data_IF_861306386750
#
_entry.id   IF_861306386750
#
_cell.length_a   1.000
_cell.length_b   1.000
_cell.length_c   1.000
_cell.angle_alpha   90.00
_cell.angle_beta   90.00
_cell.angle_gamma   90.00
#
_symmetry.space_group_name_H-M   'P 1'
#
loop_
_entity.id
_entity.type
_entity.pdbx_description
1 polymer ?
#
# COMPACT_ATOMS: atom_id res chain seq x y z
N UNK A 1 -18.78 12.85 3.78
CA UNK A 1 -18.01 12.48 4.24
C UNK A 1 -16.55 13.28 4.22
N UNK A 2 -15.34 12.31 4.95
CA UNK A 2 -13.98 12.86 4.87
C UNK A 2 -13.64 11.90 3.76
N UNK A 3 -13.03 12.63 2.76
CA UNK A 3 -12.31 11.65 1.25
C UNK A 3 -10.26 12.36 1.56
N UNK A 4 -9.81 11.61 1.56
CA UNK A 4 -8.00 11.72 1.21
C UNK A 4 -8.00 11.27 -0.03
N UNK A 5 -6.80 11.89 -0.45
CA UNK A 5 -6.31 11.83 -1.81
C UNK A 5 -5.00 12.81 -1.89
N UNK A 6 -4.37 12.93 -3.48
CA UNK A 6 -3.25 13.77 -3.65
C UNK A 6 -3.62 14.82 -4.99
N UNK A 7 -2.92 16.08 -5.06
CA UNK A 7 -2.97 16.77 -6.15
C UNK A 7 -1.67 17.17 -6.73
N UNK A 8 -1.31 17.48 -8.09
CA UNK A 8 0.07 17.68 -8.49
C UNK A 8 -0.28 19.06 -8.43
N UNK A 9 0.56 19.91 -7.82
CA UNK A 9 1.01 21.49 -8.29
C UNK A 9 1.31 21.86 -9.23
N UNK A 10 1.38 23.24 -10.27
CA UNK A 10 2.24 23.48 -10.83
C UNK A 10 3.84 23.15 -11.16
N UNK A 11 3.98 22.90 -10.16
CA UNK A 11 5.64 22.68 -10.30
C UNK A 11 5.84 20.87 -10.11
N UNK A 12 4.42 19.96 -10.54
CA UNK A 12 4.52 19.28 -10.47
C UNK A 12 5.30 18.02 -9.19
N UNK A 13 4.77 18.84 -7.82
CA UNK A 13 4.47 18.08 -6.72
C UNK A 13 3.36 17.74 -6.37
N UNK A 14 3.58 16.60 -5.95
CA UNK A 14 2.23 15.86 -5.37
C UNK A 14 2.04 16.42 -3.83
N UNK A 15 0.95 16.53 -3.51
CA UNK A 15 0.49 17.19 -2.28
C UNK A 15 -0.37 16.09 -1.69
N UNK A 16 -0.76 16.21 -0.59
CA UNK A 16 -1.54 14.70 0.59
C UNK A 16 -2.90 16.13 0.47
N UNK A 17 -3.97 15.29 0.53
CA UNK A 17 -5.24 16.67 1.23
C UNK A 17 -6.36 15.65 1.71
N UNK A 18 -7.09 16.31 2.70
CA UNK A 18 -7.82 15.94 3.44
C UNK A 18 -9.09 16.84 3.14
N UNK A 19 -9.87 16.25 2.47
CA UNK A 19 -11.80 17.10 2.39
C UNK A 19 -12.61 16.57 3.47
N UNK A 20 -12.91 17.83 3.91
CA UNK A 20 -14.30 17.61 5.07
C UNK A 20 -15.54 17.64 4.36
N UNK A 21 -16.31 17.13 5.12
CA UNK A 21 -18.04 17.16 5.02
C UNK A 21 -18.39 18.60 4.55
N UNK A 22 -17.90 19.69 4.95
CA UNK A 22 -18.58 21.12 4.83
C UNK A 22 -17.94 21.48 3.26
N UNK A 23 -16.82 20.15 2.52
CA UNK A 23 -15.97 21.06 1.40
C UNK A 23 -15.00 21.82 1.44
N UNK A 24 -14.16 21.83 2.66
CA UNK A 24 -12.87 22.14 3.18
C UNK A 24 -12.06 21.46 2.98
N UNK A 25 -10.76 21.98 2.00
CA UNK A 25 -9.63 20.96 1.31
C UNK A 25 -8.43 21.69 2.60
N UNK A 26 -8.26 20.55 3.36
CA UNK A 26 -6.46 20.47 3.65
C UNK A 26 -5.83 19.91 3.19
N UNK A 27 -4.96 20.48 2.67
CA UNK A 27 -3.47 19.92 1.82
C UNK A 27 -2.50 20.14 3.14
N UNK A 28 -1.37 19.17 2.48
CA UNK A 28 -0.27 18.68 3.86
C UNK A 28 0.72 17.83 3.02
N UNK A 29 1.98 17.83 3.46
CA UNK A 29 3.43 17.39 3.16
C UNK A 29 3.77 16.67 4.48
N UNK A 30 3.83 14.97 4.07
CA UNK A 30 4.68 14.38 5.14
C UNK A 30 5.75 15.27 5.53
N UNK A 31 6.53 14.94 6.79
CA UNK A 31 7.89 15.30 6.79
C UNK A 31 8.91 14.67 6.14
N UNK A 32 9.90 15.37 5.49
CA UNK A 32 10.85 14.78 4.50
C UNK A 32 10.18 14.83 3.05
N UNK A 33 8.74 14.40 2.40
CA UNK A 33 8.77 15.00 1.49
C UNK A 33 9.70 15.29 0.36
N UNK A 34 10.04 14.99 -0.65
CA UNK A 34 10.49 15.90 -1.94
C UNK A 34 9.57 16.99 -2.13
N UNK A 35 9.77 17.81 -2.48
CA UNK A 35 8.90 19.19 -3.22
C UNK A 35 9.61 19.66 -4.26
N UNK A 36 10.27 19.06 -4.55
CA UNK A 36 11.28 19.35 -6.10
C UNK A 36 10.29 19.61 -7.14
N UNK A 37 11.11 20.82 -7.78
CA UNK A 37 10.01 21.08 -8.99
C UNK A 37 10.32 20.63 -10.47
N UNK A 38 9.09 19.57 -10.84
CA UNK A 38 9.56 18.87 -12.30
C UNK A 38 9.72 17.65 -11.46
N UNK A 39 10.34 17.19 -10.43
CA UNK A 39 10.53 15.67 -10.03
C UNK A 39 9.30 14.94 -10.08
N UNK A 40 8.69 14.96 -9.95
CA UNK A 40 7.40 14.22 -9.28
C UNK A 40 7.29 13.49 -7.82
N UNK A 41 8.36 14.12 -6.97
CA UNK A 41 8.31 13.70 -5.43
C UNK A 41 7.35 14.60 -4.46
N UNK A 42 6.93 13.58 -3.64
CA UNK A 42 5.78 14.42 -2.91
C UNK A 42 5.19 13.33 -1.77
N UNK A 43 3.78 14.20 -1.38
CA UNK A 43 3.22 13.68 -0.29
C UNK A 43 2.09 13.09 -1.04
N UNK A 44 1.68 11.61 -0.97
CA UNK A 44 0.66 10.85 -1.46
C UNK A 44 -0.86 10.33 -0.55
N UNK A 45 -2.32 10.46 -0.20
CA UNK A 45 -2.56 10.08 0.79
C UNK A 45 -3.67 8.90 0.43
N UNK A 46 -3.92 7.66 0.95
CA UNK A 46 -4.31 6.51 0.23
C UNK A 46 -5.68 6.06 0.46
N UNK A 47 -5.61 5.94 2.27
CA UNK A 47 -6.31 5.65 3.15
C UNK A 47 -6.98 6.98 4.48
N UNK A 48 -8.15 6.32 4.64
CA UNK A 48 -8.16 7.19 6.19
C UNK A 48 -9.51 6.18 7.10
N UNK A 49 -9.23 6.03 8.13
CA UNK A 49 -10.07 5.56 9.35
C UNK A 49 -11.14 5.89 10.06
N UNK A 50 -12.54 6.02 10.13
CA UNK A 50 -13.10 6.64 11.21
C UNK A 50 -12.63 7.50 12.49
N UNK A 51 -11.25 7.12 13.02
CA UNK A 51 -10.91 8.02 13.64
C UNK A 51 -10.15 9.07 13.20
N UNK A 52 -10.33 9.76 11.47
CA UNK A 52 -9.32 10.23 11.09
C UNK A 52 -7.66 10.05 10.97
N UNK A 53 -7.59 9.20 10.80
CA UNK A 53 -6.15 8.62 10.72
C UNK A 53 -5.70 8.43 9.54
N UNK A 54 -4.79 8.83 8.67
CA UNK A 54 -4.72 9.05 7.23
C UNK A 54 -3.44 7.84 7.48
N UNK A 55 -3.18 6.67 6.35
CA UNK A 55 -2.39 6.27 5.74
C UNK A 55 -1.96 6.74 4.18
N UNK A 56 -0.95 7.15 4.03
CA UNK A 56 0.24 6.84 2.77
C UNK A 56 1.48 7.03 2.54
N UNK A 57 2.07 7.30 1.62
CA UNK A 57 2.98 7.58 1.31
C UNK A 57 3.92 8.86 0.73
N UNK A 58 5.23 9.34 1.23
CA UNK A 58 6.08 10.47 0.31
C UNK A 58 7.51 9.49 -0.10
N UNK A 59 7.52 10.31 -1.35
CA UNK A 59 8.59 10.16 -1.65
C UNK A 59 9.69 11.52 -1.47
N UNK A 60 11.04 10.89 -0.87
CA UNK A 60 11.57 11.77 -0.56
C UNK A 60 12.96 12.67 -1.54
N UNK A 61 13.72 13.45 -1.35
CA UNK A 61 14.12 14.09 -2.41
C UNK A 61 15.28 13.22 -3.13
N UNK A 62 15.74 11.66 -2.28
CA UNK A 62 16.80 10.74 -2.75
C UNK A 62 16.00 9.73 -3.81
N UNK A 63 14.03 10.28 -4.12
CA UNK A 63 13.35 9.12 -4.66
C UNK A 63 12.74 7.95 -3.77
N UNK A 64 12.91 7.68 -2.47
CA UNK A 64 12.54 6.67 -2.06
C UNK A 64 11.56 6.79 -1.24
N UNK A 65 10.47 5.91 -1.10
CA UNK A 65 9.03 5.87 -1.01
C UNK A 65 8.84 5.80 0.83
N UNK A 66 8.69 6.81 1.40
CA UNK A 66 8.41 6.18 3.45
C UNK A 66 6.70 5.82 3.40
N UNK A 67 6.64 5.49 4.17
CA UNK A 67 5.09 5.52 4.78
C UNK A 67 5.17 6.32 6.09
N UNK A 68 3.60 6.90 5.78
CA UNK A 68 3.38 7.56 7.01
C UNK A 68 1.76 7.26 7.51
N UNK A 69 1.62 8.00 8.85
CA UNK A 69 0.21 8.22 9.23
C UNK A 69 0.34 9.78 9.78
N UNK A 70 -1.00 10.20 8.95
CA UNK A 70 -1.26 11.35 9.97
C UNK A 70 -2.67 11.19 10.64
N UNK A 71 -2.61 11.91 11.50
CA UNK A 71 -3.61 12.05 12.92
C UNK A 71 -3.83 13.37 12.72
N UNK A 72 -4.98 13.32 13.45
CA UNK A 72 -6.60 14.30 13.12
C UNK A 72 -5.86 15.85 13.42
N UNK A 73 -5.05 15.76 15.07
CA UNK A 73 -4.08 16.93 14.99
C UNK A 73 -3.00 17.19 14.00
N UNK A 74 -3.11 16.61 13.18
CA UNK A 74 -1.64 17.12 11.86
C UNK A 74 -0.81 16.81 12.28
N UNK A 75 -0.02 15.65 13.19
CA UNK A 75 1.25 15.29 13.42
C UNK A 75 1.39 14.36 12.73
N UNK A 76 2.57 13.73 12.46
CA UNK A 76 2.87 12.38 11.37
C UNK A 76 3.59 11.16 12.24
N UNK A 77 3.76 10.03 12.01
CA UNK A 77 4.17 9.17 12.10
C UNK A 77 4.79 8.68 10.72
N UNK A 78 6.24 8.48 11.01
CA UNK A 78 6.93 8.00 9.53
C UNK A 78 7.14 6.87 9.74
N UNK A 79 6.99 5.70 8.89
CA UNK A 79 7.92 4.23 8.70
C UNK A 79 8.48 3.59 7.54
N UNK A 80 9.38 3.39 7.70
CA UNK A 80 9.77 2.26 6.42
C UNK A 80 9.31 0.58 7.06
N UNK A 81 8.89 -0.32 5.95
CA UNK A 81 8.93 -1.84 5.82
C UNK A 81 10.76 -1.80 6.53
N UNK A 82 10.75 -2.86 7.56
CA UNK A 82 12.44 -3.54 7.86
C UNK A 82 13.10 -3.89 6.65
N UNK A 83 12.66 -4.49 5.21
CA UNK A 83 13.30 -5.24 4.12
C UNK A 83 13.16 -3.95 2.70
N UNK A 84 12.58 -2.92 3.32
CA UNK A 84 12.54 -2.31 1.96
C UNK A 84 13.70 -1.84 1.03
N UNK A 85 13.98 -1.56 -0.06
CA UNK A 85 15.26 -0.76 -0.38
C UNK A 85 15.42 0.75 -0.39
N UNK A 86 16.56 1.13 0.11
CA UNK A 86 16.65 2.58 0.69
C UNK A 86 17.72 3.71 -0.44
N UNK A 87 17.89 2.59 -1.65
CA UNK A 87 18.33 3.35 -2.64
C UNK A 87 17.67 3.69 -3.63
N UNK A 88 17.13 3.97 -4.36
CA UNK A 88 16.66 4.31 -6.10
C UNK A 88 17.58 4.75 -6.53
N UNK A 89 17.04 3.98 -8.16
CA UNK A 89 17.79 4.36 -9.06
C UNK A 89 17.04 4.67 -10.56
N UNK A 90 16.42 6.22 -10.35
CA UNK A 90 15.98 6.45 -11.43
C UNK A 90 16.41 6.12 -13.18
N UNK A 91 17.80 5.96 -13.40
CA UNK A 91 18.32 5.28 -14.02
C UNK A 91 17.90 4.01 -15.02
N UNK A 92 17.37 3.22 -14.12
CA UNK A 92 16.80 2.10 -14.13
C UNK A 92 15.18 2.55 -13.89
N UNK A 93 14.79 3.04 -13.22
CA UNK A 93 12.78 3.13 -13.20
C UNK A 93 13.23 2.39 -11.96
N UNK A 94 14.04 1.90 -10.86
CA UNK A 94 13.95 1.50 -9.76
C UNK A 94 13.83 2.50 -8.74
N UNK A 95 12.43 2.49 -7.94
CA UNK A 95 12.30 3.63 -7.02
C UNK A 95 11.38 2.58 -6.06
N UNK A 96 12.29 2.49 -4.60
CA UNK A 96 12.40 0.86 -3.95
C UNK A 96 11.28 2.04 -2.38
N UNK A 97 10.87 1.30 -1.67
CA UNK A 97 10.62 2.21 -0.34
C UNK A 97 9.44 1.28 0.13
N UNK A 98 8.41 2.30 0.80
CA UNK A 98 7.26 1.38 1.84
C UNK A 98 6.10 2.27 1.42
N UNK A 99 4.73 1.47 1.37
CA UNK A 99 3.73 2.25 0.55
C UNK A 99 2.24 1.58 0.88
N UNK A 100 2.32 2.57 2.07
CA UNK A 100 1.26 1.43 3.01
C UNK A 100 -0.24 2.15 2.53
N UNK A 101 -1.32 1.32 1.91
CA UNK A 101 -2.48 1.53 0.81
C UNK A 101 -3.89 1.54 1.61
N UNK A 102 -3.73 1.13 3.29
CA UNK A 102 -4.88 0.50 3.90
C UNK A 102 -4.17 0.74 5.05
N UNK A 103 -5.41 1.19 5.88
CA UNK A 103 -5.61 1.84 7.44
C UNK A 103 -7.04 1.23 8.35
N UNK A 104 -7.16 0.07 8.84
CA UNK A 104 -8.31 -0.53 10.18
C UNK A 104 -8.36 0.90 11.06
N UNK A 105 -9.80 1.13 11.48
CA UNK A 105 -9.37 1.79 13.11
C UNK A 105 -8.95 1.25 14.22
N UNK A 106 -8.41 0.04 13.89
CA UNK A 106 -7.58 -0.43 14.96
C UNK A 106 -5.49 0.25 14.64
N UNK A 107 -5.73 1.29 13.64
CA UNK A 107 -4.39 1.57 13.57
C UNK A 107 -3.76 0.39 12.75
N UNK A 108 -4.08 -1.00 12.64
CA UNK A 108 -3.38 -1.12 11.98
C UNK A 108 -3.20 -0.96 10.21
N UNK A 109 -1.94 -0.85 9.34
CA UNK A 109 -1.61 -0.74 8.31
C UNK A 109 -1.29 -1.77 7.42
N UNK A 110 -1.65 -1.86 6.37
CA UNK A 110 -0.89 -2.61 4.73
C UNK A 110 -1.01 -2.38 4.14
N UNK A 111 0.11 -2.54 3.04
CA UNK A 111 0.18 -1.88 1.90
C UNK A 111 1.87 -3.33 1.52
N UNK A 112 2.33 -2.23 0.48
CA UNK A 112 3.34 -3.44 -0.19
C UNK A 112 5.07 -2.31 0.47
N UNK A 113 5.95 -3.27 -0.04
CA UNK A 113 7.24 -2.71 -0.25
C UNK A 113 7.73 -3.00 -0.87
N UNK A 114 8.69 -2.14 -1.98
CA UNK A 114 9.92 -2.53 -2.63
C UNK A 114 11.13 -2.77 -2.10
N UNK A 115 11.72 -3.84 -2.22
CA UNK A 115 12.98 -4.15 -1.72
C UNK A 115 14.01 -3.39 -2.70
N UNK A 116 15.69 -3.67 -2.09
CA UNK A 116 16.65 -3.09 -2.95
C UNK A 116 16.98 -3.61 -4.30
N UNK A 117 16.17 -4.95 -4.68
CA UNK A 117 16.13 -5.83 -6.20
C UNK A 117 15.08 -5.62 -6.70
N UNK A 118 14.21 -4.05 -6.36
CA UNK A 118 13.02 -4.32 -7.30
C UNK A 118 11.24 -5.15 -6.99
N UNK A 119 12.16 -5.89 -6.07
CA UNK A 119 10.89 -7.19 -5.88
C UNK A 119 9.64 -6.80 -4.96
N UNK A 120 8.44 -6.97 -5.17
CA UNK A 120 7.41 -6.14 -4.38
C UNK A 120 6.95 -7.33 -3.21
N UNK A 121 7.12 -6.91 -2.19
CA UNK A 121 6.59 -7.38 -1.30
C UNK A 121 5.00 -7.07 -0.30
N UNK A 122 4.40 -7.64 0.33
CA UNK A 122 3.42 -7.33 1.36
C UNK A 122 3.88 -7.44 2.39
N UNK A 123 3.54 -6.10 3.41
CA UNK A 123 3.33 -6.12 4.64
C UNK A 123 2.13 -6.11 5.49
N UNK A 124 1.71 -6.35 6.45
CA UNK A 124 0.97 -5.67 7.58
C UNK A 124 1.89 -5.13 8.55
N UNK A 125 1.11 -4.04 9.33
CA UNK A 125 2.26 -2.98 10.43
C UNK A 125 0.73 -2.90 11.42
N UNK A 126 1.35 -3.56 12.43
CA UNK A 126 0.85 -3.43 13.69
C UNK A 126 0.89 -1.37 13.84
N UNK A 127 -0.24 -1.30 15.11
CA UNK A 127 0.10 0.36 15.54
C UNK A 127 1.34 0.33 16.32
N UNK A 128 1.83 -0.69 16.98
CA UNK A 128 3.22 -0.80 18.06
C UNK A 128 4.25 -1.02 17.06
N UNK A 129 3.98 -0.58 15.63
CA UNK A 129 5.25 -0.28 14.47
C UNK A 129 5.98 -1.97 14.05
N UNK A 130 5.36 -3.04 15.23
CA UNK A 130 5.51 -4.07 14.44
C UNK A 130 5.34 -4.60 12.92
N UNK A 131 6.02 -5.23 12.15
CA UNK A 131 6.04 -5.31 10.87
C UNK A 131 5.84 -7.15 11.15
N UNK A 132 5.13 -7.43 9.91
CA UNK A 132 5.28 -9.43 9.26
C UNK A 132 4.76 -8.91 7.65
N UNK A 133 6.41 -9.55 7.03
CA UNK A 133 5.81 -9.81 6.11
C UNK A 133 5.17 -10.73 4.91
N UNK A 134 4.66 -10.41 4.00
CA UNK A 134 3.19 -11.24 3.72
C UNK A 134 3.66 -11.71 2.03
N UNK A 135 4.69 -12.43 2.11
CA UNK A 135 4.65 -13.40 1.00
C UNK A 135 4.32 -14.90 0.63
N UNK A 136 3.21 -15.50 0.10
CA UNK A 136 3.14 -16.48 -0.17
C UNK A 136 4.14 -17.46 -0.65
N UNK A 137 4.25 -18.56 -0.11
CA UNK A 137 5.41 -19.05 -0.53
C UNK A 137 5.68 -19.80 -1.83
N UNK A 138 6.66 -19.35 -2.00
CA UNK A 138 7.16 -19.29 -3.58
C UNK A 138 7.27 -18.23 -4.34
N UNK A 139 6.68 -17.11 -3.92
CA UNK A 139 6.16 -15.93 -4.85
C UNK A 139 7.57 -15.17 -4.98
N UNK A 140 7.58 -14.60 -6.46
CA UNK A 140 8.83 -13.98 -7.15
C UNK A 140 7.26 -12.34 -6.68
N UNK A 141 6.53 -12.08 -6.98
CA UNK A 141 5.94 -11.00 -6.73
C UNK A 141 4.59 -11.19 -5.98
N UNK A 142 4.36 -9.88 -4.76
CA UNK A 142 3.14 -10.10 -4.04
C UNK A 142 2.82 -8.69 -3.78
N UNK A 143 1.37 -8.47 -4.05
CA UNK A 143 1.13 -7.15 -4.07
C UNK A 143 -0.53 -7.24 -3.16
N UNK A 144 -0.57 -6.48 -2.11
CA UNK A 144 -1.79 -6.33 -1.18
C UNK A 144 -2.90 -5.48 -1.70
N UNK A 145 -3.89 -5.40 -2.32
CA UNK A 145 -4.79 -4.84 -2.83
C UNK A 145 -4.86 -3.45 -2.08
N UNK A 146 -5.36 -2.49 -2.74
CA UNK A 146 -5.61 -0.82 -2.26
C UNK A 146 -6.84 -0.42 -1.47
N UNK A 147 -6.64 0.28 -0.56
CA UNK A 147 -8.28 1.00 -0.07
C UNK A 147 -9.13 -0.34 0.80
N UNK A 148 -9.05 -1.16 0.49
CA UNK A 148 -10.12 -1.96 1.12
C UNK A 148 -9.97 -3.31 1.17
N UNK A 149 -8.77 -3.55 1.41
CA UNK A 149 -7.77 -4.84 1.36
C UNK A 149 -7.26 -4.84 3.07
N UNK A 150 -7.74 -4.56 4.01
CA UNK A 150 -7.38 -4.64 5.32
C UNK A 150 -8.84 -4.56 5.98
N UNK A 151 -9.55 -5.41 7.03
CA UNK A 151 -10.45 -6.36 7.62
C UNK A 151 -9.81 -5.46 9.01
N UNK A 152 -10.68 -5.06 9.60
CA UNK A 152 -10.88 -5.02 11.20
C UNK A 152 -10.21 -6.00 12.28
N UNK A 153 -9.61 -7.17 11.74
CA UNK A 153 -9.01 -8.48 12.52
C UNK A 153 -7.59 -8.14 12.02
N UNK A 154 -7.41 -7.41 10.71
CA UNK A 154 -6.08 -7.45 10.21
C UNK A 154 -5.96 -8.80 9.21
N UNK A 155 -6.73 -8.96 8.52
CA UNK A 155 -6.76 -10.15 7.68
C UNK A 155 -6.41 -8.90 6.49
N UNK A 156 -5.89 -9.47 5.52
CA UNK A 156 -5.38 -8.92 4.55
C UNK A 156 -5.89 -9.79 3.17
N UNK A 157 -6.30 -8.90 1.94
CA UNK A 157 -5.88 -9.68 0.40
C UNK A 157 -5.38 -8.94 -0.84
N UNK A 158 -4.99 -10.03 -1.06
CA UNK A 158 -4.16 -9.91 -2.34
C UNK A 158 -3.66 -10.27 -3.62
N UNK A 159 -2.91 -10.54 -4.15
CA UNK A 159 -2.58 -11.16 -5.23
C UNK A 159 -0.88 -11.06 -5.01
N UNK A 160 -0.55 -12.55 -6.00
CA UNK A 160 1.28 -12.86 -6.14
C UNK A 160 1.35 -13.07 -7.35
N UNK A 161 2.54 -13.36 -8.07
CA UNK A 161 2.66 -14.07 -8.85
C UNK A 161 3.88 -15.04 -8.43
N UNK A 162 4.08 -16.37 -8.94
CA UNK A 162 5.09 -17.71 -8.52
C UNK A 162 6.21 -17.43 -9.61
N UNK A 163 5.63 -16.82 -11.05
CA UNK A 163 6.62 -16.72 -12.22
C UNK A 163 7.07 -15.54 -12.72
N UNK A 164 8.49 -15.53 -13.29
CA UNK A 164 8.86 -14.29 -13.88
C UNK A 164 8.15 -14.38 -15.32
N UNK A 165 7.75 -13.53 -16.49
CA UNK A 165 7.21 -12.14 -16.13
C UNK A 165 5.69 -11.91 -15.66
N UNK A 166 5.21 -12.52 -14.51
CA UNK A 166 4.17 -12.32 -13.85
C UNK A 166 3.01 -12.60 -14.64
N UNK A 167 3.31 -13.79 -16.04
CA UNK A 167 2.31 -14.31 -16.54
C UNK A 167 1.16 -15.17 -15.75
N UNK A 168 0.99 -15.09 -15.12
CA UNK A 168 -0.11 -15.79 -13.84
C UNK A 168 -0.11 -15.30 -12.41
N UNK A 169 -1.14 -14.43 -12.10
CA UNK A 169 -1.38 -14.45 -9.92
C UNK A 169 -2.07 -15.05 -10.11
N UNK A 170 -2.31 -15.27 -8.73
CA UNK A 170 -2.95 -15.80 -7.95
C UNK A 170 -3.71 -14.73 -6.67
N UNK A 171 -4.91 -15.04 -6.43
CA UNK A 171 -5.47 -14.48 -4.99
C UNK A 171 -5.21 -15.06 -3.62
N UNK A 172 -4.52 -14.04 -2.75
CA UNK A 172 -4.23 -14.91 -1.49
C UNK A 172 -5.17 -13.82 -0.28
N UNK A 173 -5.57 -14.76 1.04
CA UNK A 173 -5.75 -14.37 1.83
C UNK A 173 -4.71 -14.26 3.00
N UNK A 174 -4.29 -13.64 3.73
CA UNK A 174 -3.04 -13.40 4.61
C UNK A 174 -4.53 -13.13 6.33
N UNK A 175 -4.54 -14.13 7.24
CA UNK A 175 -5.38 -14.32 8.59
C UNK A 175 -4.54 -13.46 9.32
N UNK A 176 -5.12 -12.98 11.08
CA UNK A 176 -4.28 -12.35 11.73
C UNK A 176 -2.87 -13.40 12.57
N UNK A 177 -3.13 -14.39 12.41
CA UNK A 177 -2.32 -15.77 12.85
C UNK A 177 -0.78 -15.27 12.09
N UNK A 178 -0.83 -14.98 10.72
CA UNK A 178 -0.15 -15.17 9.66
C UNK A 178 -0.24 -15.88 8.40
N UNK A 179 -0.92 -17.23 8.63
CA UNK A 179 -1.27 -17.88 8.03
C UNK A 179 -1.87 -17.35 6.55
N UNK A 180 -1.20 -17.24 5.18
CA UNK A 180 -1.33 -17.34 4.15
C UNK A 180 -1.90 -18.67 3.16
N UNK A 181 -3.42 -18.33 2.48
CA UNK A 181 -4.33 -19.20 1.71
C UNK A 181 -4.28 -18.59 0.18
N UNK A 182 -4.26 -19.33 -0.62
CA UNK A 182 -4.45 -19.08 -2.05
C UNK A 182 -5.43 -19.64 -2.37
N UNK A 183 -5.80 -18.73 -3.65
CA UNK A 183 -7.02 -19.41 -4.07
C UNK A 183 -6.96 -18.94 -5.73
N UNK A 184 -7.91 -19.51 -6.46
CA UNK A 184 -8.32 -18.98 -8.13
C UNK A 184 -9.47 -19.62 -8.47
N UNK A 185 -10.54 -18.36 -8.80
CA UNK A 185 -11.19 -19.34 -9.91
C UNK A 185 -11.28 -20.79 -10.85
N UNK A 186 -11.93 -20.91 -11.11
CA UNK A 186 -11.67 -22.56 -12.33
C UNK A 186 -11.38 -21.53 -13.77
N UNK A 187 -10.25 -22.14 -14.10
CA UNK A 187 -9.93 -21.70 -15.41
C UNK A 187 -10.61 -21.92 -16.63
N UNK A 188 -10.21 -21.02 -17.61
CA UNK A 188 -11.62 -21.05 -18.93
C UNK A 188 -11.35 -22.54 -19.31
N UNK A 189 -12.19 -23.02 -20.44
CA UNK A 189 -12.24 -24.42 -21.20
C UNK A 189 -10.92 -24.00 -21.38
N UNK A 190 -10.55 -25.37 -21.72
CA UNK A 190 -8.87 -25.42 -22.96
C UNK A 190 -7.62 -24.52 -22.49
N UNK A 191 -7.81 -23.57 -20.89
CA UNK A 191 -6.64 -22.86 -20.61
C UNK A 191 -6.16 -23.46 -19.52
N UNK A 192 -4.70 -23.53 -18.76
CA UNK A 192 -4.70 -24.04 -17.71
C UNK A 192 -4.18 -22.59 -16.97
N UNK A 193 -4.11 -21.58 -17.78
CA UNK A 193 -4.18 -20.15 -16.99
C UNK A 193 -4.76 -19.37 -16.14
N UNK A 194 -4.84 -18.89 -14.89
CA UNK A 194 -5.89 -17.83 -14.47
C UNK A 194 -5.44 -17.01 -14.22
N UNK A 195 -5.78 -15.74 -13.84
CA UNK A 195 -5.39 -14.69 -13.15
C UNK A 195 -6.45 -14.12 -12.34
N UNK A 196 -5.74 -14.09 -11.41
CA UNK A 196 -6.12 -13.69 -9.76
C UNK A 196 -6.29 -12.48 -9.15
N UNK A 197 -6.72 -11.49 -9.31
CA UNK A 197 -6.67 -10.23 -8.33
C UNK A 197 -7.58 -10.03 -7.43
N UNK A 198 -7.23 -9.98 -6.08
CA UNK A 198 -8.43 -9.91 -4.95
C UNK A 198 -8.35 -8.13 -5.24
N UNK A 199 -9.51 -7.90 -4.89
CA UNK A 199 -9.48 -5.61 -5.11
C UNK A 199 -10.23 -5.46 -3.72
N UNK A 200 -11.12 -6.45 -2.88
CA UNK A 200 -11.11 -5.85 -1.60
C UNK A 200 -11.42 -7.30 -0.83
N UNK A 201 -11.63 -6.84 0.66
CA UNK A 201 -12.14 -7.76 1.77
C UNK A 201 -13.14 -7.28 2.73
N UNK A 202 -14.16 -7.49 3.14
CA UNK A 202 -15.28 -7.35 4.18
C UNK A 202 -14.69 -7.82 5.58
N UNK A 203 -15.62 -6.95 6.34
CA UNK A 203 -15.07 -7.80 7.92
C UNK A 203 -15.64 -9.03 8.51
N UNK A 204 -16.58 -9.82 7.11
CA UNK A 204 -16.52 -10.90 7.91
C UNK A 204 -15.47 -11.56 6.48
N UNK A 205 -14.84 -11.74 6.18
CA UNK A 205 -13.74 -12.21 5.17
C UNK A 205 -13.58 -12.52 3.93
N UNK A 206 -14.94 -12.18 3.11
CA UNK A 206 -15.67 -12.33 2.33
C UNK A 206 -14.61 -10.95 1.18
N UNK A 207 -14.19 -11.87 -0.13
CA UNK A 207 -13.18 -10.89 -1.09
C UNK A 207 -13.90 -11.00 -2.29
N UNK A 208 -14.02 -9.83 -2.76
CA UNK A 208 -14.10 -9.80 -4.32
C UNK A 208 -12.69 -9.12 -4.99
N UNK A 209 -13.20 -9.41 -6.14
CA UNK A 209 -11.57 -9.62 -6.81
C UNK A 209 -12.20 -9.66 -8.46
N UNK A 210 -10.95 -9.66 -9.42
CA UNK A 210 -11.03 -9.91 -10.53
C UNK A 210 -10.49 -11.15 -11.70
#
# INVERSE_FOLDING_TARGET
>A
GEIVGFYTDPNIVPHGFLRLPNGQIISFDAPGAGLGHGLNQGTAAYAINNLGEIAGQFQDPSYVYHGFIRYPNGSFTTFDAPDAGTEANPGMGLFPGTFPYNINIRGTTAGNYIDANGVYHGFVRSPANKFTKVDPTGSVFTYICEETCLNLDGTVAGFYSNVAPFIQTHGFVRYPNGIITSFDPPAPAGSTTVFTEAASINTKGEIAGL
#
